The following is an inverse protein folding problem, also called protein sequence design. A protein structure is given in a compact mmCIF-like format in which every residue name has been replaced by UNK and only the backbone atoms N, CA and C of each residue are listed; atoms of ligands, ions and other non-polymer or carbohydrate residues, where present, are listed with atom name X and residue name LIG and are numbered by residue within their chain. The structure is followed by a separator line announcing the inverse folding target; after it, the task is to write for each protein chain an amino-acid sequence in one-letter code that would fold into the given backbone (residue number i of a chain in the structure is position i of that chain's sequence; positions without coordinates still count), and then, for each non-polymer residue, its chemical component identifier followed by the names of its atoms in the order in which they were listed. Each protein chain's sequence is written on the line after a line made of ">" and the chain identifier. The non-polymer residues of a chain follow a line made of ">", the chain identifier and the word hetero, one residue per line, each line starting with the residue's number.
data_IF_786517455234
#
_entry.id   IF_786517455234
#
_cell.length_a   1.000
_cell.length_b   1.000
_cell.length_c   1.000
_cell.angle_alpha   90.00
_cell.angle_beta   90.00
_cell.angle_gamma   90.00
#
_symmetry.space_group_name_H-M   'P 1'
#
loop_
_entity.id
_entity.type
_entity.pdbx_description
1 polymer ?
#
# COMPACT_ATOMS: atom_id res chain seq x y z
N UNK A 1 -9.99 16.78 -13.68
CA UNK A 1 -10.15 15.54 -12.61
C UNK A 1 -8.89 14.16 -12.89
N UNK A 2 -7.74 14.34 -11.96
CA UNK A 2 -6.74 13.46 -12.34
C UNK A 2 -7.19 12.78 -11.06
N UNK A 3 -8.39 11.39 -11.92
CA UNK A 3 -9.09 10.53 -10.60
C UNK A 3 -7.65 9.71 -9.85
N UNK A 4 -7.00 9.78 -8.76
CA UNK A 4 -6.33 9.54 -8.09
C UNK A 4 -6.37 8.33 -7.71
N UNK A 5 -6.99 7.05 -8.26
CA UNK A 5 -6.94 6.11 -7.54
C UNK A 5 -5.82 5.19 -6.74
N UNK A 6 -5.88 5.72 -5.50
CA UNK A 6 -5.38 4.78 -4.34
C UNK A 6 -6.59 4.34 -3.62
N UNK A 7 -5.41 2.86 -3.36
CA UNK A 7 -6.21 1.64 -2.87
C UNK A 7 -5.03 1.79 -1.39
N UNK A 8 -5.46 1.04 0.00
CA UNK A 8 -5.02 0.97 0.76
C UNK A 8 -5.67 0.01 1.75
N UNK A 9 -4.95 -0.81 2.08
CA UNK A 9 -4.83 -2.03 3.35
C UNK A 9 -4.29 -1.92 4.86
N UNK A 10 -5.35 -2.28 5.29
CA UNK A 10 -4.33 -1.97 6.96
C UNK A 10 -4.13 -3.61 7.83
N UNK A 11 -3.06 -4.35 8.19
CA UNK A 11 -3.55 -5.12 9.12
C UNK A 11 -2.76 -5.12 9.99
N UNK A 12 -3.62 -5.31 11.13
CA UNK A 12 -3.21 -4.58 12.71
C UNK A 12 -1.90 -3.72 12.69
N UNK A 13 -1.03 -3.71 13.03
CA UNK A 13 0.25 -2.29 12.55
C UNK A 13 0.64 -1.54 11.57
N UNK A 14 0.30 -2.78 9.95
CA UNK A 14 1.00 -2.78 9.35
C UNK A 14 -0.05 -1.82 8.29
N UNK A 15 0.48 -0.86 7.42
CA UNK A 15 -0.03 -0.65 6.26
C UNK A 15 0.01 -0.01 5.11
N UNK A 16 -0.04 -0.78 4.36
CA UNK A 16 -0.12 -0.97 2.59
C UNK A 16 -0.81 0.13 2.02
N UNK A 17 -0.05 0.69 0.99
CA UNK A 17 -0.76 2.07 -0.06
C UNK A 17 -0.45 1.80 -1.13
N UNK A 18 -1.33 1.72 -2.16
CA UNK A 18 -0.66 1.58 -4.02
C UNK A 18 -1.69 3.17 -4.51
N UNK A 19 -0.51 3.65 -5.00
CA UNK A 19 -0.87 4.82 -5.64
C UNK A 19 -0.82 4.56 -7.38
N UNK A 20 -2.10 4.07 -7.90
CA UNK A 20 -2.09 3.68 -9.45
C UNK A 20 -1.85 4.75 -10.31
N UNK A 21 -1.99 6.18 -9.95
CA UNK A 21 -1.53 7.02 -11.20
C UNK A 21 -0.02 7.23 -11.00
N UNK A 22 0.98 6.96 -9.77
CA UNK A 22 2.21 6.88 -9.69
C UNK A 22 2.63 5.48 -9.83
N UNK A 23 2.00 4.66 -9.80
CA UNK A 23 2.50 3.17 -9.71
C UNK A 23 3.09 3.29 -8.41
N UNK A 24 2.85 3.99 -7.61
CA UNK A 24 3.66 3.54 -6.18
C UNK A 24 3.46 2.96 -5.08
N UNK A 25 4.52 2.21 -4.11
CA UNK A 25 3.96 1.21 -3.46
C UNK A 25 4.55 1.82 -1.99
N UNK A 26 3.57 1.63 -0.92
CA UNK A 26 4.02 1.95 0.29
C UNK A 26 3.48 1.32 1.24
N UNK A 27 5.01 1.20 2.26
CA UNK A 27 4.36 0.09 3.42
C UNK A 27 4.59 1.05 4.67
N UNK A 28 3.85 0.97 5.47
CA UNK A 28 4.61 1.55 6.91
C UNK A 28 4.20 0.92 8.16
N UNK A 29 5.13 0.47 9.37
CA UNK A 29 5.15 -0.01 10.41
C UNK A 29 4.27 1.41 11.49
N UNK A 30 3.15 1.38 11.45
CA UNK A 30 1.73 2.61 12.30
C UNK A 30 2.61 2.30 13.88
N UNK A 31 3.42 0.95 14.23
CA UNK A 31 3.65 0.89 15.88
C UNK A 31 5.13 1.37 15.88
N UNK A 32 5.41 1.28 14.80
CA UNK A 32 7.19 2.12 14.41
C UNK A 32 7.29 3.42 14.53
N UNK A 33 6.26 3.69 13.75
CA UNK A 33 6.10 5.17 12.50
C UNK A 33 5.06 5.65 12.75
N UNK A 34 4.17 6.08 13.35
CA UNK A 34 2.85 6.11 13.66
C UNK A 34 2.32 7.92 12.63
N UNK A 35 3.34 8.14 12.67
CA UNK A 35 3.34 9.41 11.08
C UNK A 35 3.78 8.89 9.90
N UNK A 36 3.63 7.72 9.77
CA UNK A 36 3.74 7.21 7.82
C UNK A 36 4.84 8.00 7.37
N UNK A 37 6.23 8.33 8.15
CA UNK A 37 7.27 9.01 7.53
C UNK A 37 8.55 8.11 7.13
N UNK A 38 8.34 6.80 7.17
CA UNK A 38 9.63 5.99 6.76
C UNK A 38 8.89 4.81 6.28
N UNK A 39 8.81 4.85 4.78
CA UNK A 39 8.20 3.73 3.74
C UNK A 39 9.34 2.93 3.65
N UNK A 40 8.76 1.79 3.93
CA UNK A 40 9.54 0.42 4.63
C UNK A 40 9.14 -1.17 3.34
N UNK A 41 8.74 -0.31 2.05
CA UNK A 41 8.28 -1.30 0.87
C UNK A 41 9.10 -2.39 0.73
N UNK A 42 10.26 -1.33 0.20
CA UNK A 42 11.63 -2.12 -0.40
C UNK A 42 12.02 -2.84 0.46
N UNK A 43 12.01 -2.61 2.09
CA UNK A 43 13.00 -3.44 3.11
C UNK A 43 11.90 -4.42 3.84
N UNK A 44 10.82 -4.35 3.77
CA UNK A 44 10.05 -5.25 4.72
C UNK A 44 9.47 -6.40 4.32
N UNK A 45 9.82 -7.39 5.07
CA UNK A 45 9.66 -8.78 3.87
C UNK A 45 8.26 -9.14 3.72
N UNK A 46 7.46 -8.37 4.56
CA UNK A 46 5.75 -8.72 4.44
C UNK A 46 5.16 -7.75 3.13
N UNK A 47 5.84 -7.27 2.55
CA UNK A 47 5.41 -6.51 1.36
C UNK A 47 4.83 -6.79 0.38
N UNK A 48 5.43 -7.77 0.10
CA UNK A 48 4.47 -9.20 -0.94
C UNK A 48 3.31 -9.50 -0.42
N UNK A 49 3.22 -10.15 0.81
CA UNK A 49 1.93 -10.82 1.16
C UNK A 49 0.93 -9.24 1.26
N UNK A 50 1.52 -8.44 1.76
CA UNK A 50 0.59 -7.01 1.89
C UNK A 50 -0.25 -6.85 0.50
N UNK A 51 1.07 -6.49 -0.60
CA UNK A 51 0.32 -6.32 -2.04
C UNK A 51 -0.14 -8.07 -2.54
N UNK A 52 0.00 -8.97 -2.28
CA UNK A 52 -1.38 -9.70 -2.81
C UNK A 52 -2.31 -9.23 -2.42
N UNK A 53 -2.52 -9.49 -1.22
CA UNK A 53 -3.59 -9.31 -0.07
C UNK A 53 -4.75 -8.06 -1.01
N UNK A 54 -4.30 -7.20 -1.91
CA UNK A 54 -4.54 -5.37 -1.96
C UNK A 54 -5.09 -5.29 -3.46
N UNK A 55 -4.06 -7.04 -4.10
CA UNK A 55 -4.16 -6.70 -5.58
C UNK A 55 -5.55 -6.65 -6.43
N UNK A 56 -6.60 -7.67 -5.87
CA UNK A 56 -7.51 -8.15 -6.01
C UNK A 56 -8.68 -6.78 -6.22
N UNK A 57 -8.24 -5.87 -5.20
CA UNK A 57 -9.00 -4.55 -5.29
C UNK A 57 -8.70 -3.45 -6.49
N UNK A 58 -7.70 -3.11 -6.65
CA UNK A 58 -6.92 -3.11 -7.70
C UNK A 58 -7.27 -3.09 -8.93
N UNK A 59 -7.21 -4.77 -9.71
CA UNK A 59 -7.25 -4.90 -10.16
C UNK A 59 -8.79 -5.09 -11.51
N UNK A 60 -9.80 -4.84 -10.43
CA UNK A 60 -11.34 -5.22 -10.46
C UNK A 60 -11.86 -3.81 -11.46
N UNK A 61 -10.71 -3.20 -11.49
CA UNK A 61 -10.85 -1.53 -12.59
C UNK A 61 -10.06 -2.08 -13.84
N UNK A 62 -9.37 -2.75 -13.79
CA UNK A 62 -8.96 -3.00 -15.63
C UNK A 62 -9.19 -3.77 -16.44
N UNK A 63 -11.15 -3.40 -16.94
CA UNK A 63 -11.50 -3.44 -17.77
C UNK A 63 -11.51 -2.67 -18.90
#
# INVERSE_FOLDING_TARGET
>A
DINIDVYYLREGDLKIIYTRYLDKWELYDLKADPKEKNNIADTSPKFNEMKEKILPWVRRWEK
#
